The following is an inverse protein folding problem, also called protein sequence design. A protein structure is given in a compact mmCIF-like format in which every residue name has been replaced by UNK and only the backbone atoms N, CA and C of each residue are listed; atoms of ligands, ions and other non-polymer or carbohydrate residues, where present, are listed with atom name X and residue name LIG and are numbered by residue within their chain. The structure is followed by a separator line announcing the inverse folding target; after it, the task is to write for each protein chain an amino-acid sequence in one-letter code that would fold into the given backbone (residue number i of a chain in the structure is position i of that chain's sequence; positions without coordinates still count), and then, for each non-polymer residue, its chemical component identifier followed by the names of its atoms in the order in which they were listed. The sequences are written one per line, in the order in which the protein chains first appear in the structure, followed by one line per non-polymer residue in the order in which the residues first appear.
data_IF_852658191986
#
_entry.id   IF_852658191986
#
_cell.length_a   1.000
_cell.length_b   1.000
_cell.length_c   1.000
_cell.angle_alpha   90.00
_cell.angle_beta   90.00
_cell.angle_gamma   90.00
#
_symmetry.space_group_name_H-M   'P 1'
#
loop_
_entity.id
_entity.type
_entity.pdbx_description
1 polymer ?
#
# COMPACT_ATOMS: atom_id res chain seq x y z
N UNK A 1 -19.42 8.48 0.72
CA UNK A 1 -19.52 7.58 1.41
C UNK A 1 -19.35 5.91 0.57
N UNK A 2 -18.77 5.84 -0.29
CA UNK A 2 -18.60 4.90 -1.41
C UNK A 2 -16.79 4.39 -1.10
N UNK A 3 -16.16 5.68 -0.83
CA UNK A 3 -14.97 5.32 -0.62
C UNK A 3 -13.92 4.99 0.31
N UNK A 4 -14.55 5.99 1.38
CA UNK A 4 -14.96 4.69 2.73
C UNK A 4 -14.46 2.83 2.46
N UNK A 5 -15.51 2.69 1.95
CA UNK A 5 -15.84 0.97 1.77
C UNK A 5 -15.16 -0.07 0.96
N UNK A 6 -14.32 0.94 -0.41
CA UNK A 6 -13.90 0.67 -0.96
C UNK A 6 -12.25 0.20 -0.24
N UNK A 7 -11.64 1.27 0.23
CA UNK A 7 -10.52 1.38 1.81
C UNK A 7 -10.65 0.26 2.10
N UNK A 8 -11.92 0.33 3.52
CA UNK A 8 -12.37 -1.09 4.11
C UNK A 8 -12.10 -2.51 3.56
N UNK A 9 -12.35 -2.57 2.50
CA UNK A 9 -12.39 -4.04 1.94
C UNK A 9 -11.05 -4.26 1.23
N UNK A 10 -10.39 -3.73 0.68
CA UNK A 10 -8.64 -3.62 0.57
C UNK A 10 -8.24 -4.23 1.82
N UNK A 11 -8.29 -3.82 2.71
CA UNK A 11 -7.87 -3.99 4.35
C UNK A 11 -7.88 -5.80 4.95
N UNK A 12 -8.81 -5.90 4.36
CA UNK A 12 -9.44 -7.19 4.38
C UNK A 12 -8.74 -8.34 3.32
N UNK A 13 -8.71 -8.03 2.32
CA UNK A 13 -7.50 -8.49 1.28
C UNK A 13 -6.30 -8.72 1.94
N UNK A 14 -6.21 -7.85 2.29
CA UNK A 14 -4.28 -7.74 2.31
C UNK A 14 -3.84 -8.60 4.11
N UNK A 15 -4.76 -8.51 5.06
CA UNK A 15 -5.07 -9.29 6.11
C UNK A 15 -5.50 -10.86 5.89
N UNK A 16 -6.00 -11.15 4.42
CA UNK A 16 -6.17 -13.08 4.31
C UNK A 16 -4.75 -12.77 3.59
N UNK A 17 -4.57 -12.04 2.65
CA UNK A 17 -2.98 -12.72 2.04
C UNK A 17 -1.79 -12.68 3.24
N UNK A 18 -2.01 -12.28 4.28
CA UNK A 18 -1.01 -12.36 5.41
C UNK A 18 -1.09 -13.58 5.87
N UNK A 19 -2.15 -13.81 6.65
CA UNK A 19 -2.89 -14.90 7.09
C UNK A 19 -2.47 -16.34 6.42
N UNK A 20 -2.51 -16.36 4.94
CA UNK A 20 -1.89 -17.09 4.08
C UNK A 20 -0.57 -17.54 3.91
N UNK A 21 0.16 -16.31 4.24
CA UNK A 21 1.54 -16.37 4.54
C UNK A 21 1.92 -16.38 5.79
N UNK A 22 1.09 -16.25 6.39
CA UNK A 22 1.56 -17.19 8.55
C UNK A 22 1.46 -19.13 8.25
N UNK A 23 0.41 -19.80 7.18
CA UNK A 23 0.07 -20.58 7.57
C UNK A 23 0.79 -21.08 6.69
N UNK A 24 1.24 -20.70 5.14
CA UNK A 24 2.52 -21.54 4.40
C UNK A 24 3.54 -21.46 5.08
N UNK A 25 4.15 -20.38 6.00
CA UNK A 25 5.48 -20.36 6.78
C UNK A 25 4.94 -21.02 7.38
N UNK A 26 4.65 -21.69 8.27
CA UNK A 26 4.35 -22.37 9.89
C UNK A 26 4.10 -21.73 10.73
N UNK A 27 3.70 -20.56 10.99
CA UNK A 27 3.93 -19.46 11.82
C UNK A 27 2.89 -19.96 12.58
N UNK A 28 3.00 -20.51 14.41
CA UNK A 28 2.58 -21.00 15.12
C UNK A 28 1.09 -19.83 15.40
N UNK A 29 1.54 -18.61 15.95
CA UNK A 29 0.62 -18.24 16.38
C UNK A 29 0.58 -16.81 15.46
N UNK A 30 -0.09 -16.68 14.88
CA UNK A 30 -1.03 -15.59 13.57
C UNK A 30 -1.69 -14.63 14.42
N UNK A 31 -2.54 -14.87 16.10
CA UNK A 31 -3.42 -13.92 16.32
C UNK A 31 -2.10 -12.79 17.08
N UNK A 32 -1.41 -12.69 16.88
CA UNK A 32 -0.57 -11.67 17.71
C UNK A 32 -0.32 -10.68 16.28
N UNK A 33 -0.56 -10.99 15.20
CA UNK A 33 -0.44 -10.33 13.94
C UNK A 33 -2.04 -9.24 13.81
N UNK A 34 -1.85 -8.13 13.41
CA UNK A 34 -2.70 -7.13 13.32
C UNK A 34 -2.80 -6.16 12.35
N UNK A 35 -3.97 -5.85 11.95
CA UNK A 35 -4.14 -4.16 11.16
C UNK A 35 -4.08 -3.56 12.25
N UNK A 36 -3.28 -2.42 12.14
CA UNK A 36 -3.24 -1.08 12.41
C UNK A 36 -3.51 -0.04 11.56
N UNK A 37 -4.65 0.78 11.71
CA UNK A 37 -5.40 2.08 10.92
C UNK A 37 -4.29 3.10 11.85
N UNK A 38 -3.84 4.16 10.60
CA UNK A 38 -3.50 5.09 10.91
C UNK A 38 -4.69 6.29 10.46
N UNK A 39 -5.17 6.29 9.90
CA UNK A 39 -6.55 6.87 9.41
C UNK A 39 -7.42 6.27 8.22
N UNK A 40 -8.42 6.83 7.47
CA UNK A 40 -9.47 6.17 6.87
C UNK A 40 -9.01 5.57 5.64
N UNK A 41 -7.76 6.20 5.01
CA UNK A 41 -6.64 5.13 3.74
C UNK A 41 -5.53 4.78 3.93
N UNK A 42 -4.94 4.94 5.14
CA UNK A 42 -3.94 4.09 5.16
C UNK A 42 -3.81 3.42 6.30
N UNK A 43 -3.36 1.89 6.34
CA UNK A 43 -3.09 1.22 7.12
C UNK A 43 -1.73 0.28 7.10
N UNK A 44 -1.54 -0.26 8.05
CA UNK A 44 -0.42 -0.68 8.43
C UNK A 44 -0.76 -2.88 8.88
N UNK A 45 0.02 -3.54 8.50
CA UNK A 45 0.32 -4.68 9.36
C UNK A 45 1.17 -5.29 10.02
N UNK A 46 1.50 -5.35 10.96
CA UNK A 46 2.14 -5.41 12.38
C UNK A 46 2.47 -6.54 12.74
N UNK A 47 3.41 -6.97 13.35
CA UNK A 47 3.87 -8.48 13.95
C UNK A 47 3.06 -8.17 15.83
N UNK A 48 3.56 -9.50 16.47
CA UNK A 48 3.59 -9.48 17.95
C UNK A 48 4.07 -8.40 18.48
N UNK A 49 5.51 -8.20 18.37
CA UNK A 49 5.97 -6.49 18.43
C UNK A 49 5.65 -5.37 18.44
N UNK A 50 4.01 -5.52 17.83
CA UNK A 50 3.75 -4.08 17.30
C UNK A 50 5.09 -3.38 15.96
N UNK A 51 5.64 -4.10 15.37
CA UNK A 51 6.92 -3.93 14.25
C UNK A 51 5.73 -3.53 13.02
N UNK A 52 6.06 -2.48 12.18
CA UNK A 52 5.52 -2.67 10.48
C UNK A 52 5.59 -3.75 9.98
N UNK A 53 4.96 -4.64 9.35
CA UNK A 53 5.58 -5.40 8.64
C UNK A 53 5.38 -5.32 7.21
N UNK A 54 4.36 -4.96 6.61
CA UNK A 54 3.95 -3.57 5.67
C UNK A 54 3.46 -2.32 5.55
N UNK A 55 3.11 -1.41 5.66
CA UNK A 55 2.76 -0.50 5.12
C UNK A 55 1.86 -0.03 3.80
N UNK A 56 0.65 0.45 4.00
CA UNK A 56 -0.33 0.31 2.56
C UNK A 56 -1.21 1.30 2.99
N UNK A 57 -1.01 2.63 1.69
CA UNK A 57 -1.43 3.66 1.44
C UNK A 57 -2.73 3.56 0.35
N UNK A 58 -3.72 3.77 0.79
CA UNK A 58 -4.78 4.28 -0.74
C UNK A 58 -4.77 5.14 -1.09
N UNK A 59 -5.28 5.27 -2.43
CA UNK A 59 -4.76 6.58 -3.49
C UNK A 59 -6.01 6.11 -4.45
N UNK A 60 -7.06 7.23 -4.55
CA UNK A 60 -8.23 6.84 -5.19
C UNK A 60 -8.67 7.67 -6.70
N UNK A 61 -7.55 8.36 -6.96
CA UNK A 61 -7.54 8.97 -8.26
C UNK A 61 -8.31 8.51 -9.55
N UNK A 62 -9.36 8.75 -9.88
CA UNK A 62 -10.01 8.76 -11.09
C UNK A 62 -9.55 9.07 -12.38
N UNK A 63 -8.61 9.92 -12.42
CA UNK A 63 -7.73 10.25 -13.23
C UNK A 63 -6.16 10.09 -12.78
N UNK A 64 -5.75 9.13 -12.41
CA UNK A 64 -4.83 9.12 -11.58
C UNK A 64 -3.27 7.91 -12.30
N UNK A 65 -4.11 8.14 -13.95
CA UNK A 65 -2.53 7.27 -14.60
C UNK A 65 -1.61 7.21 -15.12
N UNK A 66 -0.97 8.82 -13.90
CA UNK A 66 0.14 8.82 -14.28
C UNK A 66 0.66 8.46 -13.01
N UNK A 67 2.28 7.98 -13.19
CA UNK A 67 3.30 7.80 -12.12
C UNK A 67 3.56 9.24 -10.90
N UNK A 68 3.18 10.67 -11.89
CA UNK A 68 3.65 11.80 -11.18
C UNK A 68 2.54 12.06 -10.65
N UNK A 69 1.28 12.20 -11.25
CA UNK A 69 -0.11 11.94 -9.85
C UNK A 69 0.21 11.33 -8.64
N UNK A 70 1.07 10.63 -8.26
CA UNK A 70 1.72 10.18 -7.20
C UNK A 70 2.74 10.65 -6.61
N UNK A 71 3.06 11.46 -7.02
CA UNK A 71 4.81 11.92 -6.97
C UNK A 71 5.02 12.45 -5.62
N UNK A 72 4.09 12.83 -4.94
CA UNK A 72 4.50 12.88 -3.66
C UNK A 72 4.53 12.17 -2.60
N UNK A 73 4.12 10.93 -2.99
CA UNK A 73 4.43 9.69 -2.58
C UNK A 73 5.65 9.17 -2.51
N UNK A 74 6.60 9.46 -3.66
CA UNK A 74 7.94 9.29 -3.98
C UNK A 74 9.22 9.44 -2.78
N UNK A 75 8.22 10.81 -2.36
CA UNK A 75 9.49 11.56 -1.14
C UNK A 75 9.06 10.75 0.07
N UNK A 76 10.33 10.91 0.82
CA UNK A 76 10.44 10.20 2.33
C UNK A 76 9.39 11.15 3.19
N UNK A 77 8.79 11.23 3.62
CA UNK A 77 7.59 12.00 4.54
C UNK A 77 8.78 12.55 5.83
N UNK A 78 9.33 14.23 5.50
CA UNK A 78 10.11 14.98 6.81
C UNK A 78 9.17 15.34 7.88
N UNK A 79 9.16 15.21 9.21
CA UNK A 79 8.31 16.54 9.91
C UNK A 79 9.41 17.34 10.76
N UNK A 80 8.64 18.21 11.42
CA UNK A 80 9.41 19.44 11.34
C UNK A 80 8.57 19.73 13.27
N UNK A 81 8.86 20.21 14.23
CA UNK A 81 8.39 21.02 15.41
C UNK A 81 8.33 22.41 15.30
N UNK A 82 7.57 23.04 15.54
CA UNK A 82 7.22 24.19 15.46
C UNK A 82 5.96 24.85 16.01
N UNK A 83 6.04 25.97 16.77
CA UNK A 83 5.02 26.34 17.53
C UNK A 83 4.64 25.38 18.81
N UNK A 84 5.42 24.48 18.93
CA UNK A 84 5.27 23.70 20.14
C UNK A 84 4.28 22.50 20.00
N UNK A 85 4.40 22.19 18.31
CA UNK A 85 3.80 21.15 17.84
C UNK A 85 4.74 20.37 16.80
N UNK A 86 4.54 19.19 16.66
CA UNK A 86 5.44 18.38 15.55
C UNK A 86 4.32 18.47 14.16
N UNK A 87 4.90 18.91 12.91
CA UNK A 87 4.05 19.30 11.69
C UNK A 87 5.30 18.48 10.81
N UNK A 88 4.01 18.34 9.28
CA UNK A 88 4.80 17.86 8.25
C UNK A 88 5.20 18.50 7.33
N UNK A 89 6.83 18.54 6.98
CA UNK A 89 7.66 20.00 6.84
C UNK A 89 7.55 19.27 5.23
N UNK A 90 7.96 18.03 4.81
CA UNK A 90 8.27 17.68 3.60
C UNK A 90 6.50 16.49 3.52
N UNK A 91 5.98 16.49 2.53
CA UNK A 91 4.82 15.62 2.04
C UNK A 91 5.55 14.51 1.48
N UNK A 92 4.92 13.03 1.97
CA UNK A 92 5.42 11.85 1.13
C UNK A 92 5.17 10.84 1.97
N UNK A 93 5.79 9.60 1.51
CA UNK A 93 5.60 7.89 2.36
C UNK A 93 6.16 8.46 3.69
N UNK A 94 5.43 7.74 5.01
CA UNK A 94 6.32 7.81 5.85
C UNK A 94 6.87 6.51 6.13
N UNK A 95 7.83 6.78 6.32
CA UNK A 95 8.94 5.33 6.66
C UNK A 95 9.53 5.42 7.81
N UNK A 96 9.34 6.59 8.72
CA UNK A 96 10.20 6.82 10.40
C UNK A 96 9.56 6.80 11.19
N UNK A 97 9.92 6.34 12.29
CA UNK A 97 9.50 6.47 13.75
C UNK A 97 10.23 7.97 14.32
N UNK A 98 9.30 8.70 14.76
CA UNK A 98 9.53 10.22 15.13
C UNK A 98 9.83 10.37 16.55
N UNK A 99 10.59 11.62 17.08
CA UNK A 99 10.85 11.15 18.53
C UNK A 99 9.75 12.19 18.88
N UNK A 100 9.26 12.78 18.15
CA UNK A 100 7.59 14.02 18.91
C UNK A 100 8.25 15.56 18.87
N UNK A 101 9.71 15.58 18.16
CA UNK A 101 10.52 17.04 18.21
C UNK A 101 10.71 16.89 16.59
N UNK A 102 9.72 16.23 15.77
CA UNK A 102 10.20 16.34 14.03
C UNK A 102 11.77 15.72 13.59
N UNK A 103 12.05 15.04 14.44
CA UNK A 103 13.21 13.81 14.10
C UNK A 103 13.33 12.92 14.28
N UNK A 104 13.56 12.23 12.74
CA UNK A 104 13.18 10.90 12.49
C UNK A 104 14.45 9.77 13.32
N UNK A 105 14.02 8.84 14.03
CA UNK A 105 14.89 8.21 15.03
C UNK A 105 15.29 6.78 14.10
N UNK A 106 14.95 6.15 13.87
CA UNK A 106 14.97 5.58 12.78
C UNK A 106 13.96 4.78 11.34
N UNK A 107 13.99 3.82 10.50
CA UNK A 107 13.09 3.59 9.39
C UNK A 107 12.55 2.48 10.26
N UNK A 108 11.72 2.36 10.09
CA UNK A 108 10.42 1.54 10.44
C UNK A 108 9.85 0.52 10.12
N UNK A 109 9.66 0.99 8.35
CA UNK A 109 9.04 0.01 7.25
C UNK A 109 9.85 0.01 6.09
N UNK A 110 10.39 -1.27 5.84
CA UNK A 110 11.42 -1.44 4.70
C UNK A 110 11.42 -1.44 3.68
N UNK A 111 11.57 -1.24 2.29
CA UNK A 111 11.59 -0.94 0.95
C UNK A 111 10.65 -1.87 0.56
N UNK A 112 10.22 -3.05 0.73
CA UNK A 112 9.84 -3.73 0.36
C UNK A 112 8.46 -3.99 0.59
N UNK A 113 8.33 -3.59 1.75
CA UNK A 113 6.71 -3.29 2.31
C UNK A 113 5.81 -2.10 2.52
N UNK A 114 6.31 -1.72 1.29
CA UNK A 114 5.71 0.04 1.03
C UNK A 114 4.91 -0.06 -0.21
N UNK A 115 3.48 -0.14 -0.04
CA UNK A 115 2.21 -0.42 -0.93
C UNK A 115 1.41 1.03 -1.16
N UNK A 116 1.25 0.93 -2.00
CA UNK A 116 0.27 1.74 -2.75
C UNK A 116 -0.75 1.15 -3.55
N UNK A 117 -1.99 1.21 -3.14
CA UNK A 117 -3.54 0.93 -3.82
C UNK A 117 -3.81 2.36 -4.55
N UNK A 118 -4.04 1.93 -5.54
CA UNK A 118 -4.78 2.56 -6.67
C UNK A 118 -6.14 1.92 -7.51
N UNK A 119 -6.93 2.84 -7.83
CA UNK A 119 -7.93 2.65 -8.78
C UNK A 119 -8.40 2.59 -10.07
N UNK A 120 -7.01 3.28 -10.43
CA UNK A 120 -6.75 2.96 -12.11
C UNK A 120 -5.56 2.23 -12.32
N UNK A 121 -5.41 1.92 -13.56
CA UNK A 121 -4.06 1.30 -13.87
C UNK A 121 -2.82 2.53 -14.15
N UNK A 122 -2.12 2.39 -14.25
CA UNK A 122 -0.56 3.75 -13.85
C UNK A 122 0.32 2.75 -14.50
N UNK A 123 0.60 2.27 -16.25
CA UNK A 123 1.32 2.16 -16.70
C UNK A 123 2.65 2.70 -16.61
N UNK A 124 3.01 3.33 -16.63
CA UNK A 124 4.03 4.36 -16.21
C UNK A 124 4.65 4.58 -15.15
N UNK A 125 4.18 3.32 -13.96
CA UNK A 125 4.79 3.72 -12.47
C UNK A 125 6.24 2.91 -12.24
N UNK A 126 6.21 1.80 -13.15
CA UNK A 126 7.81 1.27 -12.63
C UNK A 126 8.75 1.52 -13.96
N UNK A 127 8.39 2.42 -14.78
CA UNK A 127 9.58 2.90 -15.94
C UNK A 127 10.42 3.99 -15.25
N UNK A 128 11.89 3.53 -15.54
CA UNK A 128 12.91 4.16 -15.41
C UNK A 128 13.13 5.45 -16.05
N UNK A 129 13.60 6.66 -15.55
CA UNK A 129 13.61 8.11 -16.21
C UNK A 129 13.64 7.79 -17.76
N UNK A 130 14.56 6.94 -17.94
CA UNK A 130 15.44 6.53 -19.41
C UNK A 130 14.11 6.49 -20.28
N UNK A 131 13.56 5.48 -20.25
CA UNK A 131 12.37 4.55 -20.59
C UNK A 131 10.89 5.81 -20.40
N UNK A 132 10.61 6.08 -19.19
CA UNK A 132 9.58 7.47 -19.51
C UNK A 132 9.33 8.40 -20.11
N UNK A 133 11.26 9.13 -20.85
CA UNK A 133 10.91 10.49 -21.62
C UNK A 133 11.12 9.72 -22.62
N UNK A 134 11.66 8.66 -22.82
CA UNK A 134 11.44 8.05 -24.34
C UNK A 134 10.01 7.55 -24.95
N UNK A 135 9.02 7.32 -23.62
CA UNK A 135 7.93 6.81 -23.93
C UNK A 135 7.20 8.07 -24.39
N UNK A 136 7.00 8.72 -23.18
CA UNK A 136 6.44 10.12 -23.31
C UNK A 136 7.04 11.24 -23.61
N UNK A 137 7.23 11.51 -25.05
CA UNK A 137 8.36 12.87 -25.51
C UNK A 137 7.64 13.71 -24.56
N UNK A 138 6.09 14.15 -24.46
CA UNK A 138 5.70 15.56 -23.73
C UNK A 138 5.88 15.55 -22.96
N UNK A 139 6.41 15.09 -21.33
CA UNK A 139 6.50 14.93 -20.62
C UNK A 139 7.77 15.38 -19.94
N UNK A 140 7.97 16.35 -19.10
CA UNK A 140 9.33 16.89 -18.62
C UNK A 140 9.10 16.69 -17.22
N UNK A 141 8.50 16.34 -16.19
CA UNK A 141 8.68 16.26 -15.05
C UNK A 141 9.15 14.64 -14.38
N UNK A 142 10.23 14.04 -13.58
CA UNK A 142 9.76 12.70 -13.37
C UNK A 142 10.78 12.95 -11.82
N UNK A 143 9.86 12.19 -10.98
CA UNK A 143 10.27 12.12 -9.43
C UNK A 143 10.69 10.85 -9.04
N UNK A 144 12.04 10.95 -8.57
CA UNK A 144 12.29 9.29 -8.29
C UNK A 144 11.82 9.35 -7.09
N UNK A 145 11.68 7.69 -7.04
CA UNK A 145 10.81 7.20 -5.89
C UNK A 145 12.20 6.58 -4.87
N UNK A 146 11.93 7.65 -3.75
CA UNK A 146 13.39 7.78 -3.24
C UNK A 146 12.73 6.75 -2.09
N UNK A 147 11.57 6.87 -1.91
CA UNK A 147 10.43 6.27 -0.90
C UNK A 147 10.75 4.38 -1.05
N UNK A 148 10.58 4.42 -1.91
CA UNK A 148 10.58 2.78 -2.41
C UNK A 148 9.03 2.46 -2.74
N UNK A 149 8.53 3.08 -2.81
CA UNK A 149 6.79 2.37 -2.83
C UNK A 149 6.50 1.92 -4.40
N UNK A 150 5.82 0.71 -3.96
CA UNK A 150 5.17 0.27 -4.86
C UNK A 150 3.73 -0.06 -5.54
N UNK A 151 3.36 -0.03 -6.47
CA UNK A 151 2.16 -0.26 -6.75
C UNK A 151 1.40 -1.90 -5.88
N UNK A 152 0.13 -2.28 -4.97
CA UNK A 152 -0.05 -3.13 -4.47
C UNK A 152 -0.56 -4.11 -5.79
N UNK A 153 -0.30 -4.98 -6.07
CA UNK A 153 -0.74 -6.24 -7.03
C UNK A 153 -1.90 -7.25 -6.10
N UNK A 154 -2.97 -6.95 -7.04
CA UNK A 154 -4.59 -7.42 -6.25
C UNK A 154 -4.43 -8.89 -7.11
N UNK A 155 -4.06 -9.22 -8.81
CA UNK A 155 -3.73 -10.32 -9.41
C UNK A 155 -2.72 -10.99 -9.42
N UNK A 156 -1.90 -11.83 -9.07
CA UNK A 156 -0.84 -12.23 -10.05
C UNK A 156 -0.66 -12.90 -10.65
N UNK A 157 -1.63 -14.06 -11.27
CA UNK A 157 -1.75 -14.12 -12.69
C UNK A 157 -1.95 -13.52 -13.88
N UNK A 158 -2.40 -12.33 -13.54
CA UNK A 158 -2.86 -11.05 -14.49
C UNK A 158 -2.11 -10.01 -14.84
N UNK A 159 -0.97 -10.04 -13.43
CA UNK A 159 -0.45 -8.90 -13.01
C UNK A 159 -1.09 -7.73 -12.91
N UNK A 160 -1.86 -7.73 -12.49
CA UNK A 160 -3.06 -6.15 -12.29
C UNK A 160 -2.52 -5.63 -11.09
N UNK A 161 -2.50 -4.67 -10.73
CA UNK A 161 -2.11 -3.65 -10.20
C UNK A 161 -2.75 -3.01 -9.59
N UNK A 162 -3.95 -2.73 -10.10
CA UNK A 162 -5.44 -1.78 -9.51
C UNK A 162 -6.69 -2.53 -9.48
N UNK A 163 -7.25 -1.69 -8.52
CA UNK A 163 -8.66 -2.27 -8.11
C UNK A 163 -9.32 -1.25 -8.22
N UNK A 164 -10.12 -1.34 -9.68
CA UNK A 164 -11.42 -0.14 -9.58
C UNK A 164 -12.40 -0.12 -8.63
N UNK A 165 -13.22 0.80 -8.55
CA UNK A 165 -14.23 1.23 -7.41
C UNK A 165 -15.53 0.07 -7.77
N UNK A 166 -15.66 -0.03 -7.01
CA UNK A 166 -17.38 -1.31 -7.36
C UNK A 166 -17.97 -0.12 -8.05
N UNK A 167 -18.96 -0.29 -8.94
CA UNK A 167 -19.97 0.13 -9.80
C UNK A 167 -21.12 0.18 -8.75
N UNK A 168 -21.66 -1.46 -8.31
CA UNK A 168 -22.44 -2.07 -7.85
C UNK A 168 -22.23 -3.43 -6.98
N UNK A 169 -23.07 -3.93 -6.50
CA UNK A 169 -22.94 -5.03 -4.79
C UNK A 169 -22.84 -6.35 -6.47
N UNK A 170 -22.90 -6.18 -7.54
CA UNK A 170 -22.39 -7.69 -8.10
C UNK A 170 -21.05 -7.55 -8.98
N UNK A 171 -20.35 -5.95 -9.21
CA UNK A 171 -18.93 -6.02 -9.68
C UNK A 171 -18.10 -5.42 -8.65
N UNK A 172 -18.62 -6.05 -7.45
CA UNK A 172 -17.28 -6.39 -6.17
C UNK A 172 -15.92 -6.76 -6.56
N UNK A 173 -15.10 -6.29 -7.06
CA UNK A 173 -13.80 -7.17 -7.48
C UNK A 173 -12.72 -7.30 -6.39
N UNK A 174 -12.79 -6.63 -5.25
CA UNK A 174 -11.96 -6.75 -3.94
C UNK A 174 -12.73 -8.04 -3.10
N UNK A 175 -14.07 -8.14 -3.31
CA UNK A 175 -15.04 -9.10 -2.91
C UNK A 175 -14.76 -11.17 -3.23
N UNK A 176 -14.46 -10.40 -4.82
CA UNK A 176 -13.83 -11.71 -5.29
C UNK A 176 -12.48 -11.91 -5.49
N UNK A 177 -11.45 -11.28 -4.91
CA UNK A 177 -10.36 -11.40 -4.69
C UNK A 177 -10.15 -12.27 -3.18
N UNK A 178 -11.40 -11.67 -2.25
CA UNK A 178 -10.79 -12.23 -1.13
C UNK A 178 -11.60 -13.74 -0.93
N UNK A 179 -12.61 -13.84 -1.92
CA UNK A 179 -12.82 -15.15 -1.88
C UNK A 179 -11.89 -16.25 -2.22
N UNK A 180 -11.38 -15.50 -3.55
CA UNK A 180 -10.15 -16.39 -4.22
C UNK A 180 -8.81 -17.05 -3.24
N UNK A 181 -9.23 -15.90 -2.38
CA UNK A 181 -7.77 -16.04 -1.15
C UNK A 181 -8.24 -16.89 0.04
N UNK A 182 -9.67 -16.98 0.18
CA UNK A 182 -10.22 -17.74 1.28
C UNK A 182 -10.41 -19.46 0.77
N UNK A 183 -10.36 -19.56 -0.57
CA UNK A 183 -10.23 -21.00 -0.98
C UNK A 183 -9.01 -21.61 -0.93
N UNK A 184 -7.81 -20.61 -1.32
CA UNK A 184 -6.70 -21.15 -1.04
C UNK A 184 -6.19 -21.76 -0.11
N UNK A 185 -6.56 -20.51 0.71
CA UNK A 185 -6.02 -20.58 2.30
C UNK A 185 -6.94 -22.55 2.64
N UNK A 186 -8.31 -22.26 2.39
CA UNK A 186 -8.78 -23.65 2.61
C UNK A 186 -8.58 -24.59 2.40
N UNK A 187 -7.40 -24.49 0.73
CA UNK A 187 -6.70 -26.09 0.45
C UNK A 187 -5.50 -26.32 1.07
N UNK A 188 -5.14 -25.29 1.14
CA UNK A 188 -3.78 -25.77 2.67
C UNK A 188 -3.99 -26.64 3.45
N UNK A 189 -4.94 -26.35 4.02
CA UNK A 189 -5.44 -26.78 5.61
C UNK A 189 -6.41 -28.04 5.33
N UNK A 190 -6.13 -28.50 4.04
CA UNK A 190 -7.25 -29.29 3.86
C UNK A 190 -5.83 -30.40 3.54
N UNK A 191 -4.49 -30.20 3.07
CA UNK A 191 -3.24 -31.23 2.57
C UNK A 191 -2.48 -31.25 4.43
N UNK A 192 -2.72 -30.19 4.95
CA UNK A 192 -1.67 -30.67 6.42
C UNK A 192 -2.96 -31.51 7.28
#
# INVERSE_FOLDING_TARGET
MEWLYSSRKSWFLVALRQLRWCIENEIENFEDYAIRYENAEDFDIVDKGRSVISRHQVKAYINGNEREDYSDLFNIQKRKFEDGKEKIDTKGFQIHEFDGKGNAVRVVVPCDARFLHVIVDVPDFRLSKDDYFKKYSGRTKYTDNDSCVKLYEYNQSENLFYCPLSQDDKNDTIRDYCKAEIKEILKIEKIL
#
